data_IF_646548136934
#
_entry.id   IF_646548136934
#
_cell.length_a   1.000
_cell.length_b   1.000
_cell.length_c   1.000
_cell.angle_alpha   90.00
_cell.angle_beta   90.00
_cell.angle_gamma   90.00
#
_symmetry.space_group_name_H-M   'P 1'
#
loop_
_entity.id
_entity.type
_entity.pdbx_description
1 polymer ?
#
# COMPACT_ATOMS: atom_id res chain seq x y z
N UNK A 1 -43.15 6.63 -3.83
CA UNK A 1 -43.08 6.41 -1.83
C UNK A 1 -41.44 5.92 -1.47
N UNK A 2 -40.89 7.09 -0.97
CA UNK A 2 -39.32 6.79 -0.13
C UNK A 2 -39.62 5.63 0.72
N UNK A 3 -38.34 4.52 0.26
CA UNK A 3 -38.53 3.66 1.32
C UNK A 3 -37.94 4.30 2.28
N UNK A 4 -38.60 3.78 3.67
CA UNK A 4 -38.09 4.58 5.32
C UNK A 4 -36.80 3.86 5.38
N UNK A 5 -35.77 4.96 6.05
CA UNK A 5 -34.27 4.54 5.92
C UNK A 5 -34.06 4.59 7.79
N UNK A 6 -34.64 3.54 8.06
CA UNK A 6 -33.99 3.66 9.85
C UNK A 6 -32.84 3.91 10.39
N UNK A 7 -31.90 3.62 9.11
CA UNK A 7 -30.39 3.76 9.84
C UNK A 7 -30.21 5.52 10.09
N UNK A 8 -30.73 6.49 9.32
CA UNK A 8 -30.59 7.91 9.63
C UNK A 8 -30.93 8.49 10.99
N UNK A 9 -32.22 7.84 11.65
CA UNK A 9 -32.21 7.96 12.28
C UNK A 9 -31.11 8.02 13.82
N UNK A 10 -30.07 7.03 13.78
CA UNK A 10 -29.02 6.96 13.92
C UNK A 10 -27.89 7.45 13.61
N UNK A 11 -28.02 8.50 12.63
CA UNK A 11 -26.68 9.42 12.29
C UNK A 11 -26.50 10.21 13.37
N UNK A 12 -25.13 10.43 13.63
CA UNK A 12 -24.89 11.81 14.56
C UNK A 12 -25.03 13.11 13.80
N UNK A 13 -25.74 14.07 14.58
CA UNK A 13 -25.74 15.46 14.03
C UNK A 13 -24.77 16.40 13.10
N UNK A 14 -25.18 16.33 12.25
CA UNK A 14 -24.18 16.90 10.73
C UNK A 14 -23.77 16.06 9.44
N UNK A 15 -23.67 14.82 9.83
CA UNK A 15 -23.86 13.76 8.77
C UNK A 15 -24.75 13.69 7.92
N UNK A 16 -24.44 14.12 6.80
CA UNK A 16 -25.52 13.62 5.40
C UNK A 16 -25.97 12.69 5.27
N UNK A 17 -27.60 12.33 5.08
CA UNK A 17 -27.76 11.28 5.03
C UNK A 17 -27.59 10.46 3.48
N UNK A 18 -26.80 11.18 2.71
CA UNK A 18 -26.69 10.66 1.59
C UNK A 18 -24.58 11.38 1.30
N UNK A 19 -24.32 10.55 0.38
CA UNK A 19 -22.71 11.26 -0.06
C UNK A 19 -22.93 11.94 -1.31
N UNK A 20 -22.06 12.90 -1.58
CA UNK A 20 -21.81 13.49 -3.37
C UNK A 20 -20.50 12.73 -3.74
N UNK A 21 -21.22 11.61 -4.56
CA UNK A 21 -20.29 10.95 -5.41
C UNK A 21 -19.12 11.60 -6.36
N UNK A 22 -19.64 13.20 -6.55
CA UNK A 22 -19.16 13.54 -7.31
C UNK A 22 -18.50 14.98 -6.90
N UNK A 23 -18.20 15.40 -5.71
CA UNK A 23 -17.32 15.79 -4.98
C UNK A 23 -16.36 15.83 -4.92
N UNK A 24 -15.35 15.00 -5.70
CA UNK A 24 -14.36 14.62 -6.03
C UNK A 24 -13.93 14.45 -7.29
N UNK A 25 -13.10 14.75 -8.03
CA UNK A 25 -13.23 14.08 -9.75
C UNK A 25 -12.07 12.58 -9.16
N UNK A 26 -11.41 12.25 -8.26
CA UNK A 26 -10.20 11.29 -7.90
C UNK A 26 -10.18 11.12 -6.63
N UNK A 27 -10.05 9.90 -6.13
CA UNK A 27 -9.17 9.46 -4.88
C UNK A 27 -7.85 10.60 -4.52
N UNK A 28 -7.25 10.83 -5.24
CA UNK A 28 -5.89 11.71 -5.48
C UNK A 28 -6.50 13.23 -4.60
N UNK A 29 -6.98 13.38 -5.62
CA UNK A 29 -7.79 14.88 -4.91
C UNK A 29 -8.35 15.30 -3.95
N UNK A 30 -9.47 13.78 -3.82
CA UNK A 30 -9.32 13.87 -1.82
C UNK A 30 -8.64 13.78 -0.95
N UNK A 31 -7.30 12.94 -1.03
CA UNK A 31 -6.19 13.18 -0.40
C UNK A 31 -5.38 14.24 -0.39
N UNK A 32 -5.21 14.69 -1.11
CA UNK A 32 -4.62 16.46 -1.17
C UNK A 32 -5.45 16.82 -0.31
N UNK A 33 -7.06 17.52 -0.79
CA UNK A 33 -7.45 18.02 -0.05
C UNK A 33 -7.57 17.96 1.74
N UNK A 34 -7.49 16.55 2.22
CA UNK A 34 -7.05 16.00 3.77
C UNK A 34 -6.00 15.97 4.20
N UNK A 35 -4.73 15.90 3.34
CA UNK A 35 -3.52 15.92 3.28
C UNK A 35 -3.43 17.27 4.04
N UNK A 36 -3.95 18.50 3.41
CA UNK A 36 -3.38 19.91 3.70
C UNK A 36 -4.05 20.81 4.62
N UNK A 37 -5.56 20.23 4.24
CA UNK A 37 -6.05 20.59 5.76
C UNK A 37 -5.79 20.20 7.14
N UNK A 38 -5.39 19.26 6.81
CA UNK A 38 -5.24 18.23 8.76
C UNK A 38 -3.68 17.75 8.24
N UNK A 39 -2.68 19.00 7.60
CA UNK A 39 -1.48 18.60 7.63
C UNK A 39 -1.12 18.09 9.10
N UNK A 40 -0.80 18.92 10.32
CA UNK A 40 -0.17 18.74 11.53
C UNK A 40 -1.04 17.36 12.34
N UNK A 41 -2.40 16.78 12.08
CA UNK A 41 -2.68 16.04 12.81
C UNK A 41 -2.40 14.33 12.98
N UNK A 42 -2.66 13.99 13.58
CA UNK A 42 -1.90 12.37 13.53
C UNK A 42 -3.24 11.61 12.08
N UNK A 43 -2.73 10.88 11.21
CA UNK A 43 -3.54 10.41 10.29
C UNK A 43 -3.50 8.93 10.65
N UNK A 44 -2.12 8.05 11.41
CA UNK A 44 -1.84 6.96 11.71
C UNK A 44 -1.01 6.86 13.19
N UNK A 45 -0.97 5.70 14.04
CA UNK A 45 -0.62 5.43 15.19
C UNK A 45 0.12 3.78 14.85
N UNK A 46 1.03 3.81 15.14
CA UNK A 46 1.35 2.24 15.43
C UNK A 46 2.78 1.84 16.39
N UNK A 47 2.28 1.28 17.48
CA UNK A 47 3.50 1.04 18.77
C UNK A 47 3.99 2.15 18.93
N UNK A 48 3.24 3.60 19.42
CA UNK A 48 3.16 4.61 20.45
C UNK A 48 4.20 5.95 19.00
N UNK A 49 4.19 5.68 17.92
CA UNK A 49 4.66 6.52 16.79
C UNK A 49 3.49 6.99 15.92
N UNK A 50 3.56 7.98 16.25
CA UNK A 50 2.40 8.85 15.08
C UNK A 50 3.28 9.27 13.88
N UNK A 51 1.99 9.21 12.71
CA UNK A 51 2.61 9.61 11.31
C UNK A 51 1.20 11.04 10.54
N UNK A 52 1.55 11.64 11.06
CA UNK A 52 1.14 12.99 10.46
C UNK A 52 0.39 12.90 8.96
N UNK A 53 -0.56 13.72 8.75
CA UNK A 53 -1.20 13.57 7.03
C UNK A 53 -0.22 14.02 6.37
N UNK A 54 0.46 15.50 6.87
CA UNK A 54 1.87 16.01 5.89
C UNK A 54 2.68 15.02 5.67
N UNK A 55 3.01 13.95 6.83
CA UNK A 55 4.56 12.73 6.30
C UNK A 55 3.77 11.93 5.64
N UNK A 56 2.40 11.68 6.09
CA UNK A 56 1.97 10.39 4.64
C UNK A 56 2.45 11.21 3.08
N UNK A 57 1.81 12.42 3.05
CA UNK A 57 1.63 12.57 2.05
C UNK A 57 3.30 13.21 1.13
N UNK A 58 3.91 13.31 2.30
CA UNK A 58 5.32 13.79 1.50
C UNK A 58 6.31 12.20 1.48
N UNK A 59 5.78 11.17 2.34
CA UNK A 59 6.21 9.71 2.28
C UNK A 59 5.57 9.08 1.04
N UNK A 60 4.47 8.75 0.89
CA UNK A 60 3.89 8.22 -0.21
C UNK A 60 4.27 9.15 -1.95
N UNK A 61 4.20 10.10 -1.59
CA UNK A 61 5.15 10.59 -3.13
C UNK A 61 6.74 10.19 -3.28
N UNK A 62 7.36 10.14 -1.85
CA UNK A 62 8.77 9.40 -2.61
C UNK A 62 8.47 8.45 -3.01
N UNK A 63 7.42 7.44 -2.10
CA UNK A 63 7.49 6.35 -2.93
C UNK A 63 6.87 6.01 -4.00
N UNK A 64 6.57 6.50 -4.75
CA UNK A 64 5.70 6.63 -5.95
C UNK A 64 6.49 6.93 -6.79
N UNK A 65 7.57 8.36 -6.43
CA UNK A 65 8.92 8.68 -7.00
C UNK A 65 9.96 7.50 -7.29
N UNK A 66 9.97 6.33 -6.38
CA UNK A 66 10.72 4.99 -6.42
C UNK A 66 10.29 4.46 -7.02
N UNK A 67 8.76 4.05 -7.48
CA UNK A 67 8.42 3.18 -8.27
C UNK A 67 8.69 3.64 -9.68
N UNK A 68 8.32 4.45 -9.82
CA UNK A 68 8.55 5.14 -11.09
C UNK A 68 9.83 5.19 -11.55
N UNK A 69 11.33 5.35 -10.80
CA UNK A 69 12.14 5.40 -11.15
C UNK A 69 13.01 3.75 -11.28
N UNK A 70 11.71 2.70 -10.95
CA UNK A 70 12.16 1.64 -11.19
C UNK A 70 11.57 0.96 -12.78
N UNK A 71 10.82 1.56 -13.82
CA UNK A 71 10.13 1.70 -14.52
C UNK A 71 8.65 0.99 -14.38
N UNK A 72 8.24 1.07 -13.30
CA UNK A 72 6.58 1.21 -13.22
C UNK A 72 6.22 2.49 -13.88
N UNK A 73 4.68 2.06 -14.71
CA UNK A 73 4.29 2.94 -15.49
C UNK A 73 2.54 3.50 -15.42
N UNK A 74 2.33 4.17 -14.86
CA UNK A 74 0.83 4.30 -14.95
C UNK A 74 -0.17 3.11 -15.98
N UNK A 75 -0.92 2.72 -15.22
CA UNK A 75 -1.55 1.36 -15.36
C UNK A 75 -1.20 -0.01 -14.82
N UNK A 76 0.37 0.17 -14.82
CA UNK A 76 0.47 -0.62 -14.35
C UNK A 76 0.21 -1.33 -12.60
N UNK A 77 -0.06 -2.72 -12.55
CA UNK A 77 -0.42 -3.31 -11.42
C UNK A 77 0.78 -3.42 -10.29
N UNK A 78 0.55 -3.17 -8.86
CA UNK A 78 1.59 -2.90 -7.89
C UNK A 78 0.79 -3.88 -7.07
N UNK A 79 1.68 -4.82 -6.38
CA UNK A 79 0.59 -5.61 -5.14
C UNK A 79 1.66 -5.05 -3.90
N UNK A 80 0.36 -4.82 -3.08
CA UNK A 80 0.89 -4.81 -1.38
C UNK A 80 0.48 -5.97 -0.63
N UNK A 81 1.61 -6.76 0.03
CA UNK A 81 1.18 -8.14 0.93
C UNK A 81 1.53 -7.88 2.10
N UNK A 82 0.62 -7.11 3.07
CA UNK A 82 1.16 -6.40 4.47
C UNK A 82 -0.17 -7.05 5.16
N UNK A 83 -0.07 -6.75 6.31
CA UNK A 83 -1.00 -6.08 7.27
C UNK A 83 -1.16 -4.69 7.17
N UNK A 84 -2.14 -4.66 8.42
CA UNK A 84 -2.11 -3.16 8.49
C UNK A 84 -0.97 -2.53 9.37
N UNK A 85 0.17 -2.11 8.75
CA UNK A 85 1.41 -1.32 8.82
C UNK A 85 1.64 -0.19 8.57
N UNK A 86 2.02 0.97 9.09
CA UNK A 86 2.09 2.16 8.44
C UNK A 86 2.69 2.30 7.48
N UNK A 87 3.66 1.25 6.81
CA UNK A 87 4.11 1.19 5.65
C UNK A 87 2.79 0.91 4.38
N UNK A 88 1.51 0.32 4.70
CA UNK A 88 0.81 0.04 3.67
C UNK A 88 -0.07 1.43 3.52
N UNK A 89 -0.16 2.38 4.08
CA UNK A 89 -0.54 2.94 3.41
C UNK A 89 0.06 4.35 2.55
N UNK A 90 1.19 4.33 2.74
CA UNK A 90 2.47 4.95 2.21
C UNK A 90 2.32 4.59 0.85
N UNK A 91 2.55 2.70 0.73
CA UNK A 91 2.57 2.26 -0.81
C UNK A 91 1.10 2.38 -0.93
N UNK A 92 -0.06 2.08 -0.93
CA UNK A 92 -1.10 2.54 -1.36
C UNK A 92 -1.00 4.33 -2.35
N UNK A 93 -1.19 5.02 -1.49
CA UNK A 93 -0.72 6.06 -1.80
C UNK A 93 -0.11 6.68 -2.89
N UNK A 94 1.34 6.07 -2.61
CA UNK A 94 2.57 6.52 -3.27
C UNK A 94 2.51 5.88 -4.73
N UNK A 95 1.56 4.14 -4.91
CA UNK A 95 0.88 4.00 -6.20
C UNK A 95 0.57 4.53 -7.00
N UNK A 96 -0.66 4.57 -6.33
CA UNK A 96 -1.97 5.70 -6.82
C UNK A 96 -0.74 7.22 -7.30
N UNK A 97 -0.18 7.60 -6.76
CA UNK A 97 0.07 8.94 -7.27
C UNK A 97 1.15 8.36 -8.48
N UNK A 98 1.95 7.61 -8.35
CA UNK A 98 2.53 6.82 -9.95
C UNK A 98 1.62 6.73 -10.47
N UNK A 99 0.47 6.65 -10.49
CA UNK A 99 -0.52 6.32 -11.87
C UNK A 99 -0.97 4.45 -11.66
N UNK A 100 -0.32 4.28 -10.45
CA UNK A 100 -0.59 2.18 -10.53
C UNK A 100 -2.02 1.96 -10.07
N UNK A 101 -2.09 0.92 -10.50
CA UNK A 101 -2.93 -0.21 -10.17
C UNK A 101 -2.88 -0.73 -8.56
N UNK A 102 -3.54 -0.62 -7.57
CA UNK A 102 -2.98 -1.43 -6.32
C UNK A 102 -3.80 -2.87 -6.39
N UNK A 103 -2.85 -3.80 -6.20
CA UNK A 103 -3.48 -4.95 -5.72
C UNK A 103 -3.46 -5.70 -4.70
N UNK A 104 -4.28 -5.69 -3.77
CA UNK A 104 -4.66 -5.61 -2.47
C UNK A 104 -3.72 -7.08 -2.35
N UNK A 105 -2.94 -7.51 -1.58
CA UNK A 105 -3.03 -9.45 -1.54
C UNK A 105 -3.30 -9.72 0.26
N UNK A 106 -4.23 -10.94 0.14
CA UNK A 106 -3.77 -11.29 1.63
C UNK A 106 -2.48 -11.54 2.07
N UNK A 107 -2.26 -11.80 3.14
CA UNK A 107 -1.03 -11.90 3.68
C UNK A 107 -0.65 -13.39 4.35
N UNK A 108 -1.72 -13.66 4.17
CA UNK A 108 -1.51 -15.40 4.61
C UNK A 108 -2.10 -16.11 3.64
N UNK A 109 -2.65 -15.75 1.97
CA UNK A 109 -2.20 -16.40 0.95
C UNK A 109 -1.22 -17.50 0.94
N UNK A 110 -1.21 -18.76 0.38
CA UNK A 110 -0.25 -19.59 -0.11
C UNK A 110 0.12 -19.41 -1.24
N UNK A 111 1.31 -20.04 -1.24
CA UNK A 111 2.10 -19.87 -2.85
C UNK A 111 1.49 -19.87 -4.10
N UNK A 112 0.50 -20.77 -4.41
CA UNK A 112 -0.50 -21.47 -5.05
C UNK A 112 -1.85 -19.53 -5.25
N UNK A 113 -1.92 -19.42 -4.44
CA UNK A 113 -3.19 -18.37 -4.20
C UNK A 113 -2.57 -16.89 -4.41
N UNK A 114 -1.31 -16.73 -4.07
CA UNK A 114 -0.11 -15.96 -4.59
C UNK A 114 0.17 -15.87 -5.95
N UNK A 115 0.38 -17.13 -6.65
CA UNK A 115 0.80 -17.23 -8.18
C UNK A 115 -0.68 -17.09 -9.09
N UNK A 116 -1.79 -17.51 -8.54
CA UNK A 116 -2.92 -17.34 -9.07
C UNK A 116 -2.92 -15.43 -9.20
N UNK A 117 -2.95 -15.11 -8.50
CA UNK A 117 -3.37 -13.58 -7.84
C UNK A 117 -2.61 -13.15 -8.99
N UNK A 118 -1.04 -13.03 -8.92
CA UNK A 118 -0.32 -12.12 -9.64
C UNK A 118 -0.17 -12.33 -10.88
N UNK A 119 -0.84 -13.31 -11.51
CA UNK A 119 -0.63 -13.40 -12.70
C UNK A 119 -1.92 -12.75 -13.60
N UNK A 120 -2.89 -13.47 -12.65
CA UNK A 120 -4.51 -12.91 -13.29
C UNK A 120 -4.09 -11.46 -13.47
N UNK A 121 -3.64 -10.57 -12.26
CA UNK A 121 -3.81 -9.39 -12.13
C UNK A 121 -2.44 -8.44 -12.69
N UNK A 122 -1.46 -9.55 -13.66
CA UNK A 122 -0.30 -9.15 -14.09
C UNK A 122 0.14 -8.15 -13.58
N UNK A 123 0.50 -8.71 -11.79
CA UNK A 123 1.00 -7.55 -11.03
C UNK A 123 2.55 -7.47 -11.56
N UNK A 124 3.35 -6.18 -11.83
CA UNK A 124 5.14 -6.44 -12.47
C UNK A 124 5.39 -5.75 -11.07
N UNK A 125 4.67 -5.33 -9.94
CA UNK A 125 5.39 -5.05 -8.70
C UNK A 125 4.92 -5.47 -7.08
N UNK A 126 5.78 -5.25 -6.78
CA UNK A 126 5.28 -6.31 -5.36
C UNK A 126 5.90 -5.31 -3.65
N UNK A 127 5.44 -4.95 -2.97
CA UNK A 127 5.76 -4.85 -1.63
C UNK A 127 5.35 -5.91 -0.38
N UNK A 128 5.66 -6.60 -0.08
CA UNK A 128 5.66 -7.80 0.81
C UNK A 128 6.50 -7.45 1.80
N UNK A 129 6.01 -8.22 3.14
CA UNK A 129 6.65 -7.85 4.72
C UNK A 129 7.12 -8.99 4.88
N UNK A 130 8.82 -9.15 5.04
CA UNK A 130 9.40 -10.11 5.06
C UNK A 130 9.03 -11.10 5.44
N UNK A 131 7.84 -11.80 6.88
CA UNK A 131 7.30 -12.88 7.02
C UNK A 131 6.47 -13.26 5.96
N UNK A 132 6.44 -13.18 4.96
CA UNK A 132 5.89 -13.80 3.86
C UNK A 132 6.97 -14.01 2.61
N UNK A 133 8.30 -13.38 2.67
CA UNK A 133 8.96 -13.58 1.28
C UNK A 133 9.45 -14.74 0.61
N UNK A 134 9.24 -15.84 1.58
CA UNK A 134 9.57 -17.20 1.54
C UNK A 134 8.63 -17.79 0.49
N UNK A 135 7.19 -17.44 0.91
CA UNK A 135 6.68 -17.91 -0.17
C UNK A 135 6.93 -17.33 -1.21
N UNK A 136 6.93 -15.86 -1.86
CA UNK A 136 6.91 -15.52 -2.87
C UNK A 136 8.17 -16.06 -3.79
N UNK A 137 9.43 -16.20 -2.81
CA UNK A 137 10.31 -16.93 -3.58
C UNK A 137 9.86 -17.93 -4.31
N UNK A 138 8.83 -18.96 -3.79
CA UNK A 138 8.64 -19.86 -4.64
C UNK A 138 7.69 -19.99 -5.88
N UNK A 139 7.41 -18.90 -6.16
CA UNK A 139 6.02 -18.76 -7.34
C UNK A 139 6.72 -17.25 -8.00
N UNK A 140 7.83 -16.37 -7.62
CA UNK A 140 8.33 -15.35 -8.20
C UNK A 140 8.84 -15.76 -9.96
N UNK A 141 9.44 -16.81 -10.00
CA UNK A 141 9.66 -17.01 -11.70
C UNK A 141 8.82 -17.48 -12.46
N UNK A 142 7.69 -17.73 -11.25
CA UNK A 142 6.34 -17.98 -12.32
C UNK A 142 5.14 -16.62 -12.49
N UNK A 143 5.94 -15.52 -12.19
CA UNK A 143 5.22 -14.03 -12.63
C UNK A 143 5.91 -13.41 -13.61
N UNK A 144 5.14 -11.85 -13.68
CA UNK A 144 5.70 -11.07 -13.97
C UNK A 144 6.13 -9.98 -13.13
N UNK A 145 6.38 -10.35 -12.22
CA UNK A 145 6.99 -9.25 -11.27
C UNK A 145 8.40 -8.95 -11.41
N UNK A 146 8.70 -8.07 -11.52
CA UNK A 146 9.92 -7.77 -12.23
C UNK A 146 10.58 -6.80 -10.66
N UNK A 147 9.53 -5.83 -9.99
CA UNK A 147 10.53 -4.87 -9.02
C UNK A 147 10.07 -5.38 -7.44
N UNK A 148 10.61 -6.06 -7.12
CA UNK A 148 10.60 -6.51 -5.76
C UNK A 148 10.76 -5.72 -4.34
N UNK A 149 10.00 -5.50 -3.49
CA UNK A 149 10.17 -4.86 -2.28
C UNK A 149 9.69 -5.93 -1.21
N UNK A 150 10.58 -5.07 -0.26
CA UNK A 150 10.47 -6.15 1.19
C UNK A 150 10.19 -5.07 2.55
N UNK A 151 9.66 -5.26 3.48
CA UNK A 151 9.08 -4.09 4.84
C UNK A 151 9.72 -5.43 6.10
N UNK A 152 10.17 -4.52 6.94
CA UNK A 152 10.03 -5.35 8.22
C UNK A 152 9.25 -4.25 9.34
N UNK A 153 8.67 -5.05 10.08
CA UNK A 153 7.37 -4.55 10.51
C UNK A 153 7.97 -3.40 11.67
N UNK A 154 9.20 -2.69 11.85
CA UNK A 154 10.16 -1.82 12.86
C UNK A 154 10.34 -0.90 11.98
N UNK A 155 10.27 -0.99 10.57
CA UNK A 155 10.74 -0.24 9.58
C UNK A 155 10.35 1.44 9.90
N UNK A 156 9.56 1.22 10.38
CA UNK A 156 8.96 2.92 10.86
C UNK A 156 8.93 3.61 12.15
N UNK A 157 9.09 2.42 12.82
CA UNK A 157 9.81 2.91 14.05
C UNK A 157 10.31 4.02 14.63
N UNK A 158 11.52 4.54 14.01
CA UNK A 158 12.75 5.00 13.91
C UNK A 158 13.78 4.31 15.25
N UNK A 159 15.10 5.02 14.98
CA UNK A 159 15.64 4.36 15.84
C UNK A 159 15.83 4.70 17.87
N UNK A 160 15.71 3.85 18.60
CA UNK A 160 16.59 2.59 18.33
C UNK A 160 16.03 1.52 18.14
N UNK A 161 14.03 2.02 18.33
CA UNK A 161 13.13 0.59 18.52
C UNK A 161 12.73 -0.16 17.00
N UNK A 162 13.02 0.50 16.15
CA UNK A 162 12.88 -0.28 14.77
C UNK A 162 13.96 -1.54 14.55
N UNK A 163 15.42 -1.11 15.33
CA UNK A 163 16.35 -2.11 15.55
C UNK A 163 16.06 -3.34 16.55
N UNK A 164 15.40 -3.22 17.75
CA UNK A 164 14.89 -4.17 19.01
C UNK A 164 13.94 -4.49 18.16
N UNK A 165 12.45 -4.26 17.39
CA UNK A 165 11.59 -4.71 17.23
C UNK A 165 12.07 -6.05 16.06
N UNK A 166 12.71 -5.45 15.27
CA UNK A 166 13.22 -6.19 13.70
C UNK A 166 13.84 -7.44 14.29
N UNK A 167 14.65 -7.33 15.57
CA UNK A 167 15.47 -7.91 16.10
C UNK A 167 14.79 -9.37 16.85
N UNK A 168 14.08 -8.50 17.32
CA UNK A 168 13.09 -9.44 18.28
C UNK A 168 11.73 -10.93 17.04
N UNK A 169 11.21 -10.49 16.38
CA UNK A 169 10.30 -10.76 15.22
C UNK A 169 11.44 -11.33 14.40
N UNK A 170 12.78 -11.10 14.20
CA UNK A 170 13.61 -12.12 12.92
C UNK A 170 13.93 -13.05 14.17
N UNK A 171 14.63 -12.89 15.25
CA UNK A 171 16.11 -13.77 16.22
C UNK A 171 14.80 -14.33 17.21
N UNK A 172 14.23 -13.52 17.77
CA UNK A 172 13.32 -13.97 19.08
C UNK A 172 12.25 -15.01 18.50
N UNK A 173 11.34 -14.44 17.58
CA UNK A 173 10.49 -14.96 17.41
C UNK A 173 10.22 -15.85 16.69
N UNK A 174 11.55 -15.89 15.56
CA UNK A 174 11.79 -16.47 14.58
C UNK A 174 10.70 -16.59 13.67
N UNK A 175 9.95 -15.27 13.50
CA UNK A 175 8.74 -14.94 12.37
C UNK A 175 9.10 -15.01 10.91
N UNK A 176 10.27 -14.81 10.78
CA UNK A 176 11.03 -14.73 9.28
C UNK A 176 11.72 -15.60 8.58
N UNK A 177 10.89 -16.46 8.42
CA UNK A 177 11.69 -17.56 7.70
C UNK A 177 12.80 -16.95 6.55
N UNK A 178 13.69 -18.29 6.16
CA UNK A 178 14.84 -17.68 5.20
C UNK A 178 14.19 -17.48 3.85
N UNK A 179 14.66 -16.50 3.01
CA UNK A 179 14.32 -16.73 1.89
C UNK A 179 15.72 -16.03 1.05
N UNK A 180 15.71 -16.13 -0.50
CA UNK A 180 16.33 -15.54 -1.25
C UNK A 180 16.22 -15.05 -2.09
N UNK A 181 15.60 -13.78 -2.27
CA UNK A 181 15.12 -13.09 -3.50
C UNK A 181 16.14 -12.33 -4.23
N UNK A 182 16.33 -12.49 -5.92
CA UNK A 182 17.92 -12.03 -5.81
C UNK A 182 16.54 -10.58 -6.73
N UNK A 183 17.61 -9.26 -6.67
CA UNK A 183 17.12 -8.03 -7.00
C UNK A 183 16.15 -7.25 -6.10
N UNK A 184 16.13 -7.57 -4.45
CA UNK A 184 15.45 -6.35 -3.61
C UNK A 184 15.68 -6.24 -3.10
N UNK A 185 15.08 -5.03 -2.96
CA UNK A 185 14.91 -3.56 -2.21
C UNK A 185 14.30 -4.01 -1.16
N UNK A 186 14.80 -3.22 0.27
CA UNK A 186 14.32 -2.95 1.49
C UNK A 186 13.20 -1.55 0.91
N UNK A 187 12.27 -1.28 2.01
CA UNK A 187 11.37 -0.10 1.88
C UNK A 187 12.13 1.10 2.47
N UNK A 188 12.76 0.97 3.77
CA UNK A 188 13.88 2.00 3.71
C UNK A 188 14.62 2.53 3.18
N UNK A 189 15.37 1.56 2.23
CA UNK A 189 16.31 1.98 1.29
C UNK A 189 14.89 2.24 -0.09
N UNK A 190 14.05 1.90 -0.62
CA UNK A 190 13.09 2.53 -1.67
C UNK A 190 12.98 3.85 -1.09
N UNK A 191 12.74 3.87 0.29
CA UNK A 191 12.10 5.36 1.00
C UNK A 191 13.22 6.27 0.96
N UNK A 192 14.90 6.34 1.05
CA UNK A 192 15.92 7.17 0.88
C UNK A 192 16.13 6.91 -0.76
N UNK A 193 16.04 6.00 -1.53
CA UNK A 193 15.90 6.13 -2.99
C UNK A 193 15.38 7.36 -4.03
N UNK A 194 13.81 7.09 -3.29
CA UNK A 194 12.64 8.05 -4.04
C UNK A 194 12.86 9.47 -3.70
N UNK A 195 13.80 9.95 -2.55
CA UNK A 195 13.88 11.46 -2.20
C UNK A 195 14.41 12.29 -3.49
N UNK A 196 15.47 11.26 -3.93
CA UNK A 196 16.31 11.52 -4.89
C UNK A 196 15.51 12.10 -6.71
N UNK A 197 14.31 11.24 -6.36
CA UNK A 197 13.27 12.00 -7.50
C UNK A 197 12.34 12.74 -7.67
N UNK A 198 11.93 13.09 -8.78
CA UNK A 198 10.68 13.80 -8.70
C UNK A 198 9.48 13.25 -9.32
N UNK A 199 8.26 13.03 -8.79
CA UNK A 199 6.97 12.24 -9.33
C UNK A 199 7.02 12.94 -10.50
N UNK A 200 6.08 11.62 -11.83
CA UNK A 200 5.82 12.73 -12.32
C UNK A 200 4.40 12.06 -12.03
N UNK A 201 3.33 13.23 -12.01
CA UNK A 201 2.19 13.30 -12.20
C UNK A 201 1.23 13.85 -13.41
N UNK A 202 2.44 13.77 -14.57
CA UNK A 202 1.61 13.93 -15.56
C UNK A 202 1.01 13.02 -16.58
N UNK A 203 -0.54 12.69 -16.07
CA UNK A 203 -0.94 11.12 -16.70
C UNK A 203 -2.50 11.77 -16.41
N UNK A 204 -3.45 11.30 -17.16
CA UNK A 204 -4.54 11.48 -17.27
C UNK A 204 -5.30 10.71 -15.84
N UNK A 205 -5.60 11.35 -15.36
CA UNK A 205 -6.73 10.41 -13.68
C UNK A 205 -8.16 10.72 -14.37
N UNK A 206 -8.96 9.85 -14.51
CA UNK A 206 -10.09 9.51 -14.71
C UNK A 206 -11.06 8.99 -13.20
N UNK A 207 -12.49 9.67 -13.20
CA UNK A 207 -13.08 9.33 -11.99
C UNK A 207 -13.45 7.41 -12.27
N UNK A 208 -13.53 7.36 -13.05
CA UNK A 208 -13.78 6.15 -13.74
C UNK A 208 -12.89 4.68 -13.98
N UNK A 209 -11.58 5.15 -14.03
CA UNK A 209 -10.38 4.50 -13.47
C UNK A 209 -10.38 3.40 -12.61
N UNK A 210 -9.74 2.22 -13.07
CA UNK A 210 -9.57 1.31 -12.17
C UNK A 210 -8.67 1.56 -11.21
N UNK A 211 -8.51 1.91 -10.15
CA UNK A 211 -7.17 2.05 -9.01
C UNK A 211 -7.07 0.64 -8.34
N UNK A 212 -7.79 0.07 -7.77
CA UNK A 212 -8.06 -1.04 -6.74
C UNK A 212 -8.45 -2.31 -7.51
N UNK A 213 -7.43 -3.12 -7.39
CA UNK A 213 -8.14 -4.86 -7.81
C UNK A 213 -8.47 -5.42 -6.13
N UNK A 214 -9.41 -5.46 -5.82
CA UNK A 214 -9.37 -6.60 -4.38
C UNK A 214 -10.20 -7.74 -4.81
N UNK A 215 -9.95 -8.46 -4.48
CA UNK A 215 -9.81 -9.67 -4.21
C UNK A 215 -10.34 -10.66 -3.43
N UNK A 216 -11.63 -11.55 -3.60
CA UNK A 216 -12.52 -11.77 -2.64
C UNK A 216 -12.40 -13.33 -2.53
N UNK A 217 -12.52 -13.92 -1.33
CA UNK A 217 -12.25 -15.20 -1.11
C UNK A 217 -13.82 -15.78 -1.44
N UNK A 218 -13.68 -16.89 -2.06
CA UNK A 218 -15.22 -17.93 -1.54
C UNK A 218 -16.07 -17.54 -3.11
N UNK A 219 -16.01 -17.07 -4.21
CA UNK A 219 -16.68 -17.00 -5.67
C UNK A 219 -16.28 -17.85 -6.68
N UNK A 220 -15.12 -18.37 -6.65
CA UNK A 220 -14.28 -19.15 -7.44
C UNK A 220 -13.47 -20.17 -6.51
N UNK A 221 -14.50 -21.56 -5.61
CA UNK A 221 -13.75 -22.66 -5.14
C UNK A 221 -13.30 -23.94 -6.34
#
# INVERSE_FOLDING_TARGET
MTAHKPWLDNYPGGIPANIDPDKYSTILEYLDEVCKKNANKPAFSFMGKEMTYKQLDNLSTQFGAYLQSRGLKPGDKFAIMMPNLPQYPIALFGALKAGLIVVNTNPLYTPREMEHQFNDSEARGILILENFAANLEKILDKTKIDVVLTASIGDMLGFPKKHVVNFVIRKVKRMVPRYHLKNTVNFAEAMTQGKKFKINSDFENNPHDVIVLQYTGGTTG
#
